data_IF_886944808878
#
_entry.id   IF_886944808878
#
_cell.length_a   1.000
_cell.length_b   1.000
_cell.length_c   1.000
_cell.angle_alpha   90.00
_cell.angle_beta   90.00
_cell.angle_gamma   90.00
#
_symmetry.space_group_name_H-M   'P 1'
#
loop_
_entity.id
_entity.type
_entity.pdbx_description
1 polymer ?
#
# COMPACT_ATOMS: atom_id res chain seq x y z
N UNK A 1 63.14 14.16 -12.41
CA UNK A 1 63.69 14.26 -13.85
C UNK A 1 62.79 13.21 -14.81
N UNK A 2 61.82 13.88 -15.68
CA UNK A 2 60.90 12.96 -16.14
C UNK A 2 61.16 11.99 -17.43
N UNK A 3 60.37 11.68 -18.09
CA UNK A 3 60.36 11.36 -19.24
C UNK A 3 59.17 10.54 -19.77
N UNK A 4 57.89 11.05 -20.15
CA UNK A 4 57.32 11.50 -21.55
C UNK A 4 57.40 10.10 -22.53
N UNK A 5 56.18 10.11 -23.18
CA UNK A 5 55.79 9.46 -24.31
C UNK A 5 56.14 8.08 -25.16
N UNK A 6 55.51 7.35 -25.31
CA UNK A 6 54.84 7.73 -27.06
C UNK A 6 54.17 6.02 -27.44
N UNK A 7 52.93 6.29 -27.82
CA UNK A 7 52.39 5.41 -28.66
C UNK A 7 52.72 5.77 -29.84
N UNK A 8 52.48 4.47 -30.49
CA UNK A 8 51.22 5.10 -32.44
C UNK A 8 50.55 3.64 -32.39
N UNK A 9 49.45 4.08 -33.51
CA UNK A 9 48.45 3.45 -33.99
C UNK A 9 49.04 3.69 -35.38
N UNK A 10 48.47 2.25 -36.07
CA UNK A 10 47.78 2.44 -37.49
C UNK A 10 46.72 2.43 -38.10
N UNK A 11 46.50 3.69 -38.99
CA UNK A 11 45.15 3.44 -39.69
C UNK A 11 45.29 2.66 -41.36
N UNK A 12 44.50 2.14 -41.32
CA UNK A 12 43.50 2.28 -43.33
C UNK A 12 44.38 1.25 -44.09
N UNK A 13 43.74 0.48 -45.21
CA UNK A 13 42.74 0.81 -45.72
C UNK A 13 42.40 -0.11 -47.32
N UNK A 14 41.10 0.04 -47.50
CA UNK A 14 40.88 -1.02 -49.15
C UNK A 14 39.48 -1.77 -49.33
N UNK A 15 38.75 -1.12 -50.16
CA UNK A 15 37.84 -1.95 -50.53
C UNK A 15 37.99 -2.88 -51.78
N UNK A 16 36.86 -3.43 -52.44
CA UNK A 16 37.01 -3.74 -53.59
C UNK A 16 35.70 -4.90 -53.76
N UNK A 17 34.71 -4.10 -54.21
CA UNK A 17 33.38 -4.42 -54.58
C UNK A 17 33.44 -5.48 -55.94
N UNK A 18 32.23 -6.15 -55.96
CA UNK A 18 31.47 -7.17 -56.99
C UNK A 18 30.21 -7.54 -56.75
N UNK A 19 29.25 -6.90 -57.27
CA UNK A 19 28.08 -7.64 -58.09
C UNK A 19 28.01 -8.82 -58.29
N UNK A 20 27.38 -9.58 -58.61
CA UNK A 20 25.77 -9.45 -58.73
C UNK A 20 25.71 -11.45 -58.38
N UNK A 21 24.63 -12.54 -57.85
CA UNK A 21 23.26 -12.08 -58.58
C UNK A 21 22.51 -12.83 -57.94
N UNK A 22 21.07 -12.56 -57.28
CA UNK A 22 19.48 -12.86 -57.07
C UNK A 22 19.90 -14.67 -56.13
N UNK A 23 19.32 -14.74 -55.16
CA UNK A 23 18.55 -16.01 -54.53
C UNK A 23 17.99 -15.62 -53.79
N UNK A 24 16.43 -15.44 -53.69
CA UNK A 24 15.22 -14.96 -52.57
C UNK A 24 15.25 -15.96 -51.64
N UNK A 25 15.36 -16.18 -50.49
CA UNK A 25 14.85 -16.35 -49.47
C UNK A 25 14.47 -15.24 -48.15
N UNK A 26 13.01 -14.52 -48.35
CA UNK A 26 12.36 -13.98 -47.06
C UNK A 26 11.83 -15.20 -45.77
N UNK A 27 13.47 -14.74 -44.68
CA UNK A 27 12.92 -15.13 -43.25
C UNK A 27 12.44 -14.62 -42.79
N UNK A 28 11.12 -14.87 -42.47
CA UNK A 28 10.44 -13.88 -41.92
C UNK A 28 10.78 -14.33 -40.86
N UNK A 29 11.01 -13.41 -39.73
CA UNK A 29 11.20 -14.02 -38.38
C UNK A 29 9.96 -13.95 -37.73
N UNK A 30 9.19 -14.95 -37.84
CA UNK A 30 8.09 -14.94 -36.88
C UNK A 30 8.46 -14.40 -35.04
N UNK A 31 7.58 -13.32 -34.98
CA UNK A 31 7.55 -12.69 -33.94
C UNK A 31 6.83 -13.57 -32.87
N UNK A 32 7.42 -14.45 -32.27
CA UNK A 32 6.96 -15.47 -31.55
C UNK A 32 5.56 -15.13 -30.60
N UNK A 33 4.16 -15.64 -31.24
CA UNK A 33 3.43 -15.06 -30.06
C UNK A 33 3.41 -15.82 -28.84
N UNK A 34 4.48 -16.34 -28.60
CA UNK A 34 4.91 -16.87 -27.22
C UNK A 34 5.29 -15.71 -26.55
N UNK A 35 6.31 -14.89 -27.10
CA UNK A 35 6.89 -14.03 -25.98
C UNK A 35 6.19 -12.71 -26.17
N UNK A 36 5.30 -12.59 -26.64
CA UNK A 36 4.11 -11.04 -26.59
C UNK A 36 3.41 -11.75 -24.99
N UNK A 37 2.66 -13.26 -25.71
CA UNK A 37 2.11 -13.36 -24.36
C UNK A 37 3.15 -13.78 -22.81
N UNK A 38 3.97 -14.33 -23.16
CA UNK A 38 4.67 -14.31 -21.90
C UNK A 38 5.13 -13.05 -20.93
N UNK A 39 5.87 -12.13 -22.23
CA UNK A 39 5.49 -10.43 -21.69
C UNK A 39 4.52 -10.08 -20.85
N UNK A 40 3.19 -10.47 -21.36
CA UNK A 40 1.87 -9.81 -20.80
C UNK A 40 1.80 -10.51 -18.99
N UNK A 41 1.70 -12.16 -19.74
CA UNK A 41 2.36 -12.75 -18.24
C UNK A 41 3.01 -11.91 -17.65
N UNK A 42 4.44 -11.92 -17.33
CA UNK A 42 5.16 -11.18 -16.27
C UNK A 42 4.88 -10.09 -15.83
N UNK A 43 4.03 -9.15 -16.92
CA UNK A 43 3.69 -7.49 -16.62
C UNK A 43 2.75 -8.01 -15.40
N UNK A 44 1.56 -8.87 -15.78
CA UNK A 44 0.76 -8.97 -14.95
C UNK A 44 1.61 -9.39 -13.23
N UNK A 45 1.78 -10.48 -13.72
CA UNK A 45 2.22 -10.88 -12.05
C UNK A 45 3.21 -9.81 -11.54
N UNK A 46 3.74 -9.10 -12.14
CA UNK A 46 4.49 -7.75 -11.63
C UNK A 46 3.67 -6.71 -10.93
N UNK A 47 2.98 -6.27 -11.69
CA UNK A 47 1.46 -5.48 -11.44
C UNK A 47 0.96 -6.03 -9.69
N UNK A 48 0.11 -7.21 -9.81
CA UNK A 48 0.03 -8.14 -8.71
C UNK A 48 0.67 -8.06 -7.53
N UNK A 49 2.11 -8.37 -7.83
CA UNK A 49 3.41 -8.34 -6.27
C UNK A 49 3.44 -6.40 -5.75
N UNK A 50 3.34 -5.49 -6.88
CA UNK A 50 3.45 -4.15 -6.91
C UNK A 50 1.84 -4.14 -5.54
N UNK A 51 0.85 -4.55 -5.99
CA UNK A 51 -0.46 -4.27 -5.13
C UNK A 51 -0.14 -4.89 -4.11
N UNK A 52 0.07 -5.91 -3.99
CA UNK A 52 0.18 -7.01 -2.80
C UNK A 52 1.28 -6.51 -1.84
N UNK A 53 2.04 -5.70 -2.21
CA UNK A 53 3.15 -4.86 -1.60
C UNK A 53 2.83 -4.11 -0.50
N UNK A 54 1.74 -3.07 -1.29
CA UNK A 54 0.55 -1.97 -0.79
C UNK A 54 -0.56 -2.82 0.33
N UNK A 55 -1.77 -1.96 0.13
CA UNK A 55 -2.99 -2.72 0.64
C UNK A 55 -3.75 -2.62 -0.47
N UNK A 56 -4.37 -3.84 -0.88
CA UNK A 56 -5.57 -4.34 -1.67
C UNK A 56 -6.58 -4.09 -1.35
N UNK A 57 -7.52 -3.15 -0.34
CA UNK A 57 -8.70 -2.89 0.34
C UNK A 57 -8.96 -4.13 0.72
N UNK A 58 -10.36 -4.32 0.64
CA UNK A 58 -11.60 -5.04 0.76
C UNK A 58 -10.92 -6.52 0.08
N UNK A 59 -10.64 -6.46 -0.92
CA UNK A 59 -10.03 -7.35 -1.52
C UNK A 59 -9.55 -8.24 -1.03
N UNK A 60 -8.69 -8.29 0.33
CA UNK A 60 -8.14 -8.76 1.16
C UNK A 60 -8.48 -9.57 1.49
N UNK A 61 -10.06 -9.48 2.13
CA UNK A 61 -10.95 -10.54 3.00
C UNK A 61 -11.32 -11.54 1.64
N UNK A 62 -11.41 -11.46 0.07
CA UNK A 62 -12.31 -12.36 -0.33
C UNK A 62 -11.10 -13.27 -1.79
N UNK A 63 -9.63 -12.54 -1.54
CA UNK A 63 -8.79 -12.99 -1.95
C UNK A 63 -8.65 -15.14 -1.33
N UNK A 64 -8.82 -14.96 -0.14
CA UNK A 64 -8.34 -16.61 0.38
C UNK A 64 -9.77 -17.73 -0.41
N UNK A 65 -10.60 -17.43 -0.40
CA UNK A 65 -11.94 -18.02 -0.32
C UNK A 65 -11.49 -19.23 -1.65
N UNK A 66 -10.73 -18.39 -2.94
CA UNK A 66 -10.30 -18.55 -4.13
C UNK A 66 -9.22 -19.26 -4.25
N UNK A 67 -8.10 -18.97 -3.41
CA UNK A 67 -7.04 -19.82 -3.33
C UNK A 67 -6.94 -20.75 -2.28
N UNK A 68 -8.29 -21.19 -1.73
CA UNK A 68 -8.46 -22.59 -0.72
C UNK A 68 -9.33 -23.53 -2.11
N UNK A 69 -10.01 -23.07 -2.91
CA UNK A 69 -10.40 -23.83 -3.60
C UNK A 69 -9.65 -24.26 -5.11
N UNK A 70 -8.44 -23.25 -5.12
CA UNK A 70 -7.49 -23.60 -6.03
C UNK A 70 -6.41 -25.16 -5.41
N UNK A 71 -6.14 -25.02 -4.16
CA UNK A 71 -5.23 -26.04 -3.64
C UNK A 71 -6.08 -27.10 -3.12
N UNK A 72 -7.41 -26.96 -3.35
CA UNK A 72 -7.95 -28.42 -3.43
C UNK A 72 -8.22 -28.93 -4.77
N UNK A 73 -7.82 -28.05 -5.93
CA UNK A 73 -7.54 -29.02 -6.96
C UNK A 73 -6.51 -29.42 -7.94
N UNK A 74 -5.28 -28.62 -7.22
CA UNK A 74 -4.03 -29.57 -7.67
C UNK A 74 -3.63 -30.22 -6.69
N UNK A 75 -4.22 -30.96 -5.54
CA UNK A 75 -4.49 -31.94 -4.90
C UNK A 75 -5.34 -33.20 -5.34
N UNK A 76 -6.06 -32.82 -6.90
CA UNK A 76 -7.31 -33.70 -7.15
C UNK A 76 -5.80 -34.53 -8.91
N UNK A 77 -5.03 -34.04 -8.96
CA UNK A 77 -4.33 -34.09 -10.48
C UNK A 77 -2.82 -35.01 -10.09
N UNK A 78 -3.04 -35.23 -9.22
CA UNK A 78 -1.54 -36.20 -8.65
C UNK A 78 -2.53 -38.01 -8.61
N UNK A 79 -2.84 -39.22 -9.87
CA UNK A 79 -3.19 -40.28 -9.44
C UNK A 79 -4.12 -40.43 -10.70
N UNK A 80 -3.35 -40.39 -12.09
CA UNK A 80 -4.21 -41.15 -12.88
C UNK A 80 -3.06 -41.50 -14.19
N UNK A 81 -3.18 -43.22 -14.45
CA UNK A 81 -1.90 -43.64 -15.31
C UNK A 81 -1.48 -42.87 -16.71
N UNK A 82 -0.51 -42.97 -16.86
CA UNK A 82 0.19 -41.86 -18.31
C UNK A 82 -0.12 -42.72 -19.30
N UNK A 83 -1.25 -41.17 -19.91
CA UNK A 83 -1.95 -41.70 -21.44
C UNK A 83 -0.54 -41.12 -22.38
N UNK A 84 -0.35 -42.07 -23.13
CA UNK A 84 0.74 -42.29 -23.94
C UNK A 84 0.38 -41.34 -25.30
N UNK A 85 1.42 -40.38 -26.28
CA UNK A 85 0.85 -39.61 -27.06
C UNK A 85 0.65 -40.42 -28.52
N UNK A 86 -0.07 -40.93 -28.52
CA UNK A 86 -0.69 -41.25 -30.38
C UNK A 86 -2.23 -41.54 -30.29
N UNK A 87 -3.16 -40.31 -30.29
CA UNK A 87 -4.13 -40.60 -30.54
C UNK A 87 -5.24 -38.90 -30.82
N UNK A 88 -3.91 -38.10 -31.69
CA UNK A 88 -4.48 -36.77 -31.94
C UNK A 88 -4.66 -36.58 -33.42
N UNK A 89 -5.74 -36.88 -33.82
CA UNK A 89 -5.95 -37.00 -35.23
C UNK A 89 -7.85 -37.35 -35.78
N UNK A 90 -8.13 -36.03 -35.28
CA UNK A 90 -9.22 -35.83 -36.16
C UNK A 90 -9.81 -34.21 -35.86
N UNK A 91 -9.45 -33.22 -36.46
CA UNK A 91 -10.12 -31.89 -36.39
C UNK A 91 -10.81 -31.83 -38.06
N UNK A 92 -12.39 -31.90 -38.20
CA UNK A 92 -12.86 -31.98 -39.20
C UNK A 92 -13.57 -30.24 -38.72
N UNK A 93 -13.39 -29.41 -40.00
CA UNK A 93 -13.83 -28.24 -40.25
C UNK A 93 -15.71 -28.04 -40.40
N UNK A 94 -16.25 -27.39 -39.80
CA UNK A 94 -17.31 -26.44 -40.25
C UNK A 94 -17.88 -25.57 -39.65
N UNK A 95 -18.07 -24.05 -40.13
CA UNK A 95 -18.31 -23.08 -39.81
C UNK A 95 -19.45 -22.53 -39.62
N UNK A 96 -20.18 -21.51 -39.01
CA UNK A 96 -20.73 -21.26 -37.53
C UNK A 96 -22.51 -20.76 -38.13
N UNK A 97 -23.42 -21.22 -36.87
CA UNK A 97 -24.96 -20.38 -37.29
C UNK A 97 -25.27 -20.09 -35.64
N UNK A 98 -25.39 -19.26 -35.55
CA UNK A 98 -26.46 -18.42 -34.72
C UNK A 98 -28.05 -18.84 -34.57
N UNK A 99 -28.27 -19.19 -33.23
CA UNK A 99 -29.32 -18.07 -32.53
C UNK A 99 -30.14 -19.02 -31.31
N UNK A 100 -30.57 -17.88 -30.37
CA UNK A 100 -31.36 -18.21 -29.67
C UNK A 100 -30.90 -18.70 -27.95
N UNK A 101 -31.46 -17.97 -27.41
CA UNK A 101 -31.25 -17.44 -25.52
C UNK A 101 -32.66 -18.49 -24.76
N UNK A 102 -32.08 -19.79 -24.51
CA UNK A 102 -33.18 -20.59 -23.59
C UNK A 102 -32.37 -20.74 -22.37
N UNK A 103 -33.08 -19.96 -21.18
CA UNK A 103 -32.12 -20.71 -19.76
C UNK A 103 -33.06 -22.50 -19.66
N UNK A 104 -31.88 -23.13 -19.15
CA UNK A 104 -32.55 -24.29 -18.39
C UNK A 104 -32.60 -24.49 -16.69
N UNK A 105 -33.76 -24.70 -16.30
CA UNK A 105 -34.47 -24.55 -15.00
C UNK A 105 -33.17 -25.73 -14.64
N UNK A 106 -33.04 -25.88 -13.01
CA UNK A 106 -32.17 -27.23 -12.45
C UNK A 106 -33.25 -28.06 -12.71
N UNK A 107 -32.42 -29.33 -12.84
CA UNK A 107 -32.90 -30.73 -12.49
C UNK A 107 -32.35 -31.41 -11.21
N UNK A 108 -33.27 -31.44 -10.04
CA UNK A 108 -32.99 -32.16 -9.29
C UNK A 108 -32.18 -33.11 -9.47
N UNK A 109 -31.24 -33.41 -8.82
CA UNK A 109 -29.97 -34.46 -9.00
C UNK A 109 -30.51 -35.08 -7.60
N UNK A 110 -30.68 -36.21 -7.53
CA UNK A 110 -30.90 -37.19 -6.02
C UNK A 110 -29.62 -37.25 -5.53
N UNK A 111 -30.22 -36.72 -3.81
CA UNK A 111 -28.68 -36.75 -2.90
C UNK A 111 -28.18 -38.24 -2.68
N UNK A 112 -27.09 -38.68 -3.26
CA UNK A 112 -26.52 -40.02 -2.37
C UNK A 112 -26.38 -39.46 -0.34
N UNK A 113 -26.13 -41.07 -0.24
CA UNK A 113 -25.95 -40.69 1.33
C UNK A 113 -24.55 -40.56 1.52
N UNK A 114 -23.76 -39.93 2.30
CA UNK A 114 -22.28 -39.61 2.52
C UNK A 114 -21.26 -38.99 1.94
N UNK A 115 -21.60 -37.60 1.70
CA UNK A 115 -20.05 -36.87 1.41
C UNK A 115 -20.80 -35.54 2.27
N UNK A 116 -20.06 -35.98 3.29
CA UNK A 116 -20.00 -34.64 4.61
C UNK A 116 -18.86 -33.50 3.86
N UNK A 117 -19.06 -32.97 2.62
CA UNK A 117 -18.65 -31.28 2.34
C UNK A 117 -18.24 -30.83 3.85
N UNK A 118 -17.37 -30.86 4.62
CA UNK A 118 -16.68 -29.44 5.70
C UNK A 118 -17.19 -28.06 5.02
N UNK A 119 -17.95 -27.83 5.09
CA UNK A 119 -17.97 -26.55 5.06
C UNK A 119 -17.29 -25.84 5.57
N UNK A 120 -16.36 -25.08 5.34
CA UNK A 120 -15.49 -24.27 6.83
C UNK A 120 -16.36 -23.13 7.14
N UNK A 121 -16.68 -23.30 8.52
CA UNK A 121 -17.44 -22.41 9.61
C UNK A 121 -16.48 -21.17 9.71
N UNK A 122 -16.37 -20.69 8.73
CA UNK A 122 -15.84 -19.03 9.10
C UNK A 122 -16.93 -18.06 9.55
N UNK A 123 -16.66 -17.13 9.58
CA UNK A 123 -17.25 -15.90 10.32
C UNK A 123 -17.99 -15.58 9.23
N UNK A 124 -19.71 -14.80 9.36
CA UNK A 124 -20.50 -13.79 8.14
C UNK A 124 -19.72 -13.16 7.48
N UNK A 125 -19.42 -13.38 6.34
CA UNK A 125 -18.82 -11.97 5.67
C UNK A 125 -18.90 -11.07 6.51
N UNK A 126 -20.28 -9.92 6.93
CA UNK A 126 -20.01 -9.23 7.00
C UNK A 126 -19.70 -8.95 8.40
N UNK A 127 -19.70 -10.19 9.17
CA UNK A 127 -19.09 -9.77 10.69
C UNK A 127 -17.37 -9.83 10.34
N UNK A 128 -16.70 -10.86 9.83
CA UNK A 128 -15.49 -10.18 9.02
C UNK A 128 -15.08 -8.43 8.65
N UNK A 129 -15.85 -8.37 7.77
CA UNK A 129 -15.87 -6.74 7.32
C UNK A 129 -15.86 -6.13 8.15
N UNK A 130 -16.73 -6.12 9.34
CA UNK A 130 -17.43 -5.34 10.71
C UNK A 130 -16.38 -5.43 11.63
N UNK A 131 -15.71 -6.80 11.98
CA UNK A 131 -14.34 -6.93 12.79
C UNK A 131 -13.22 -5.89 11.82
N UNK A 132 -13.02 -6.36 10.89
CA UNK A 132 -11.88 -5.02 10.04
C UNK A 132 -11.76 -3.62 10.07
N UNK A 133 -13.55 -3.23 10.28
CA UNK A 133 -13.55 -1.99 10.35
C UNK A 133 -13.13 -1.46 11.16
N UNK A 134 -13.32 -2.49 12.76
CA UNK A 134 -12.88 -2.01 14.29
C UNK A 134 -11.14 -1.86 14.12
N UNK A 135 -10.98 -3.06 13.49
CA UNK A 135 -9.06 -3.12 14.02
C UNK A 135 -8.99 -1.88 13.43
N UNK A 136 -9.42 -1.23 12.13
CA UNK A 136 -8.53 -0.73 11.54
C UNK A 136 -8.92 1.31 12.16
N UNK A 137 -10.48 1.16 12.77
CA UNK A 137 -10.38 2.46 13.55
C UNK A 137 -9.42 2.46 14.87
N UNK A 138 -9.37 1.30 15.80
CA UNK A 138 -8.67 1.09 16.78
C UNK A 138 -6.81 1.75 16.44
N UNK A 139 -6.51 0.61 15.50
CA UNK A 139 -4.86 0.64 15.17
C UNK A 139 -4.92 2.31 14.38
N UNK A 140 -5.46 2.95 13.55
CA UNK A 140 -5.79 4.08 12.95
C UNK A 140 -5.94 5.18 14.39
N UNK A 141 -6.59 5.41 15.16
CA UNK A 141 -6.34 6.19 16.24
C UNK A 141 -5.20 5.90 16.98
N UNK A 142 -4.38 4.66 17.27
CA UNK A 142 -3.02 4.27 18.04
C UNK A 142 -2.30 5.20 17.02
N UNK A 143 -2.26 4.73 15.65
CA UNK A 143 -1.53 5.65 14.75
C UNK A 143 -1.49 6.79 14.90
N UNK A 144 -2.19 7.95 15.15
CA UNK A 144 -2.85 9.32 15.13
C UNK A 144 -1.93 9.51 16.50
N UNK A 145 -2.04 9.30 17.66
CA UNK A 145 -1.15 9.08 18.93
C UNK A 145 0.01 8.88 18.66
N UNK A 146 0.73 8.04 17.88
CA UNK A 146 1.76 7.87 18.13
C UNK A 146 2.56 8.81 17.26
N UNK A 147 2.03 9.20 16.17
CA UNK A 147 2.29 10.39 14.87
C UNK A 147 2.69 11.28 16.18
N UNK A 148 1.29 11.89 16.60
CA UNK A 148 1.45 13.22 17.20
C UNK A 148 2.60 13.09 18.00
N UNK A 149 2.72 11.92 19.18
CA UNK A 149 4.02 11.94 19.85
C UNK A 149 5.23 12.06 19.36
N UNK A 150 5.61 11.22 18.14
CA UNK A 150 6.86 11.51 17.26
C UNK A 150 6.36 13.02 17.18
N UNK A 151 5.68 13.84 16.40
CA UNK A 151 6.02 15.20 16.56
C UNK A 151 6.23 15.84 17.54
N UNK A 152 6.16 15.70 18.71
CA UNK A 152 6.04 16.66 20.07
C UNK A 152 7.88 16.24 20.35
N UNK A 153 7.76 14.76 20.40
CA UNK A 153 9.54 14.26 20.93
C UNK A 153 10.76 15.02 20.00
N UNK A 154 10.08 14.77 18.48
CA UNK A 154 11.58 15.22 17.84
C UNK A 154 10.82 17.16 17.48
N UNK A 155 9.97 17.60 17.70
CA UNK A 155 9.87 18.44 17.58
C UNK A 155 10.76 19.91 18.56
N UNK A 156 10.39 20.98 18.04
CA UNK A 156 11.10 21.74 18.75
C UNK A 156 10.91 21.81 20.12
N UNK A 157 10.15 21.63 20.82
CA UNK A 157 9.70 21.35 22.83
C UNK A 157 10.62 20.25 23.18
N UNK A 158 11.59 19.65 22.67
CA UNK A 158 11.98 18.14 23.49
C UNK A 158 13.22 18.28 22.99
N UNK A 159 13.36 17.69 21.85
CA UNK A 159 14.71 17.65 20.98
C UNK A 159 15.35 18.74 20.06
N UNK A 160 14.21 19.05 19.42
CA UNK A 160 15.17 20.87 18.61
C UNK A 160 15.67 20.15 17.68
N UNK A 161 15.22 18.68 16.84
CA UNK A 161 15.83 17.90 15.82
C UNK A 161 14.77 18.40 14.38
N UNK A 162 13.16 18.80 14.82
CA UNK A 162 12.20 19.04 13.48
C UNK A 162 12.04 20.64 13.56
N UNK A 163 11.72 21.05 12.24
CA UNK A 163 11.08 22.32 12.49
C UNK A 163 9.83 23.19 11.73
N UNK A 164 8.97 23.80 11.21
CA UNK A 164 8.53 24.21 10.42
C UNK A 164 8.70 24.79 9.30
N UNK A 165 10.40 25.66 9.68
CA UNK A 165 10.77 26.44 8.64
C UNK A 165 11.76 25.36 7.85
N UNK A 166 12.27 24.50 7.92
CA UNK A 166 13.14 23.59 7.80
C UNK A 166 12.89 22.36 6.66
N UNK A 167 13.94 21.86 5.69
CA UNK A 167 13.78 20.66 5.20
C UNK A 167 13.71 19.29 5.93
N UNK A 168 14.02 19.21 7.35
CA UNK A 168 13.38 17.98 8.36
C UNK A 168 12.10 18.51 9.32
N UNK A 169 11.16 18.58 8.39
CA UNK A 169 9.69 19.01 8.76
C UNK A 169 9.16 18.07 9.90
N UNK A 170 8.28 18.36 10.88
CA UNK A 170 7.75 17.62 11.68
C UNK A 170 7.36 16.37 12.15
N UNK A 171 6.60 15.79 10.62
CA UNK A 171 6.35 14.40 10.09
C UNK A 171 7.29 13.62 9.41
N UNK A 172 8.80 14.36 9.28
CA UNK A 172 9.75 13.33 8.78
C UNK A 172 9.77 12.12 9.67
N UNK A 173 10.46 12.28 11.15
CA UNK A 173 10.54 10.90 12.42
C UNK A 173 9.45 10.11 12.03
N UNK A 174 7.99 10.38 11.91
CA UNK A 174 7.45 9.25 12.05
C UNK A 174 6.75 8.84 10.53
N UNK A 175 7.16 9.44 9.60
CA UNK A 175 6.90 9.02 8.39
C UNK A 175 8.20 7.64 7.86
N UNK A 176 9.35 8.00 8.46
CA UNK A 176 10.90 7.37 8.80
C UNK A 176 10.41 5.92 9.81
N UNK A 177 9.85 5.74 10.71
CA UNK A 177 9.07 5.05 11.57
C UNK A 177 8.29 4.13 11.43
N UNK A 178 7.05 4.56 10.60
CA UNK A 178 6.01 4.15 9.63
C UNK A 178 6.90 3.15 8.22
N UNK A 179 7.25 3.64 8.02
CA UNK A 179 8.41 3.61 6.95
C UNK A 179 8.93 1.80 6.94
N UNK A 180 9.86 2.31 7.89
CA UNK A 180 10.60 1.18 9.00
C UNK A 180 9.52 -0.02 9.29
N UNK A 181 8.94 0.13 10.63
CA UNK A 181 7.73 -0.94 10.61
C UNK A 181 7.21 -1.45 9.81
N UNK A 182 7.03 -0.71 8.43
CA UNK A 182 6.12 -1.09 7.29
C UNK A 182 7.47 -2.21 6.36
N UNK A 183 7.93 -2.21 6.50
CA UNK A 183 9.64 -3.33 6.38
C UNK A 183 9.54 -4.39 6.90
N UNK A 184 9.26 -4.12 8.27
CA UNK A 184 9.11 -5.59 9.03
C UNK A 184 7.38 -6.22 9.06
N UNK A 185 6.25 -5.45 9.31
CA UNK A 185 5.22 -6.56 9.34
C UNK A 185 4.86 -6.01 7.97
N UNK A 186 4.59 -5.36 7.08
CA UNK A 186 3.84 -5.35 6.14
C UNK A 186 5.24 -6.15 4.86
N UNK A 187 6.20 -6.49 5.05
CA UNK A 187 6.99 -6.96 3.72
C UNK A 187 7.19 -8.59 4.68
N UNK A 188 8.34 -8.11 5.77
CA UNK A 188 9.22 -9.35 6.36
C UNK A 188 8.16 -10.24 6.98
N UNK A 189 7.32 -10.08 7.94
CA UNK A 189 6.32 -10.78 8.74
C UNK A 189 5.02 -11.03 8.30
N UNK A 190 4.71 -10.23 7.79
CA UNK A 190 3.34 -10.67 7.05
C UNK A 190 2.73 -11.61 7.01
N UNK A 191 3.68 -12.50 6.57
CA UNK A 191 3.22 -14.57 6.37
C UNK A 191 2.84 -14.53 7.52
N UNK A 192 3.26 -14.44 8.67
CA UNK A 192 3.61 -14.82 10.07
C UNK A 192 2.00 -14.05 10.77
N UNK A 193 2.26 -13.06 10.51
CA UNK A 193 0.91 -12.52 11.42
C UNK A 193 -0.18 -12.84 10.99
N UNK A 194 -0.30 -12.75 9.44
CA UNK A 194 -1.93 -13.48 8.25
C UNK A 194 -1.42 -14.85 9.07
N UNK A 195 -1.01 -15.68 9.46
CA UNK A 195 -1.32 -17.02 10.18
C UNK A 195 -1.93 -16.82 11.31
N UNK A 196 -1.94 -15.96 11.94
CA UNK A 196 -2.29 -16.08 13.76
C UNK A 196 -3.67 -14.50 13.48
N UNK A 197 -4.28 -13.83 12.46
CA UNK A 197 -5.23 -13.40 11.97
C UNK A 197 -4.76 -12.59 10.98
N UNK A 198 -5.45 -12.53 9.46
CA UNK A 198 -5.48 -11.68 8.46
C UNK A 198 -5.96 -10.22 8.79
N UNK A 199 -6.93 -10.07 9.62
CA UNK A 199 -7.46 -8.55 10.33
C UNK A 199 -6.65 -7.94 11.07
N UNK A 200 -5.75 -8.61 11.58
CA UNK A 200 -4.68 -8.20 12.60
C UNK A 200 -3.60 -7.80 11.78
N UNK A 201 -3.10 -8.27 10.72
CA UNK A 201 -2.33 -7.88 9.49
C UNK A 201 -2.45 -6.17 9.23
N UNK A 202 -4.09 -6.30 8.30
CA UNK A 202 -4.74 -4.98 7.89
C UNK A 202 -4.78 -4.20 9.12
N UNK A 203 -4.72 -4.21 10.39
CA UNK A 203 -5.27 -3.50 11.44
C UNK A 203 -3.65 -2.74 11.66
N UNK A 204 -2.64 -3.80 11.89
CA UNK A 204 -1.31 -3.23 12.10
C UNK A 204 -0.89 -2.47 10.63
N UNK A 205 -1.18 -3.11 9.23
CA UNK A 205 0.00 -2.33 8.31
C UNK A 205 -1.13 -1.15 7.66
N UNK A 206 -2.55 -1.61 7.01
CA UNK A 206 -3.29 -0.29 7.05
C UNK A 206 -3.70 0.26 8.10
N UNK A 207 -4.24 -0.01 9.48
CA UNK A 207 -4.36 0.21 10.09
C UNK A 207 -3.68 1.74 10.81
N UNK A 208 -2.69 1.21 11.91
CA UNK A 208 -1.44 1.86 12.45
C UNK A 208 -0.60 2.36 11.69
N UNK A 209 0.26 1.34 11.32
CA UNK A 209 1.05 2.06 9.70
C UNK A 209 0.93 3.18 8.69
N UNK A 210 -0.21 2.74 8.50
CA UNK A 210 -0.84 3.96 7.67
C UNK A 210 -1.06 5.10 8.05
N UNK A 211 -1.74 4.97 9.49
CA UNK A 211 -2.13 6.31 10.10
C UNK A 211 -0.74 6.59 11.20
N UNK A 212 0.54 6.27 11.60
CA UNK A 212 1.27 6.71 11.65
C UNK A 212 2.33 7.77 10.83
N UNK A 213 2.03 7.51 9.34
CA UNK A 213 2.04 8.46 8.94
C UNK A 213 1.84 9.05 8.02
N UNK A 214 1.89 10.24 7.26
CA UNK A 214 1.12 11.18 6.92
C UNK A 214 1.61 11.86 5.22
N UNK A 215 1.08 11.64 4.14
CA UNK A 215 1.38 12.19 2.97
C UNK A 215 1.20 13.97 2.76
N UNK A 216 -0.39 14.08 3.11
CA UNK A 216 -1.29 15.36 3.22
C UNK A 216 -0.46 16.19 4.05
N UNK A 217 0.47 15.76 5.20
CA UNK A 217 0.78 16.79 6.17
C UNK A 217 2.37 17.05 5.56
N UNK A 218 3.08 15.99 4.90
CA UNK A 218 4.15 16.69 4.26
C UNK A 218 4.46 17.46 3.28
N UNK A 219 3.26 16.99 2.53
CA UNK A 219 2.98 18.01 1.13
C UNK A 219 2.39 19.46 1.85
N UNK A 220 1.86 19.42 3.05
CA UNK A 220 1.13 21.00 3.28
C UNK A 220 1.88 21.56 4.04
N UNK A 221 3.35 20.72 4.46
CA UNK A 221 4.60 21.49 5.25
C UNK A 221 5.28 22.13 3.75
N UNK A 222 5.54 21.47 2.57
CA UNK A 222 6.34 22.07 1.38
C UNK A 222 5.58 23.40 0.96
N UNK A 223 3.92 23.21 1.12
CA UNK A 223 3.63 24.36 0.78
C UNK A 223 4.00 25.45 1.53
N UNK A 224 3.88 25.24 3.33
CA UNK A 224 4.12 26.62 3.90
C UNK A 224 5.22 26.88 3.63
N UNK A 225 6.75 26.11 3.59
CA UNK A 225 7.94 26.21 2.81
C UNK A 225 7.98 27.35 1.62
N UNK A 226 6.99 27.08 0.68
CA UNK A 226 7.23 27.72 -1.20
C UNK A 226 6.27 29.04 0.05
N UNK A 227 4.99 29.09 0.52
CA UNK A 227 4.54 30.06 0.47
C UNK A 227 5.59 31.53 1.38
N UNK A 228 6.27 30.77 1.94
CA UNK A 228 6.99 31.92 2.88
C UNK A 228 9.07 32.49 2.10
N UNK A 229 8.74 31.83 0.64
CA UNK A 229 9.44 31.75 -0.38
C UNK A 229 10.88 31.00 -0.48
N UNK A 230 10.90 30.09 0.77
CA UNK A 230 11.53 28.86 0.74
C UNK A 230 11.91 27.81 -0.09
N UNK A 231 11.51 28.24 -1.43
CA UNK A 231 11.31 27.04 -2.85
C UNK A 231 11.95 26.16 -3.06
N UNK A 232 13.47 26.22 -2.50
CA UNK A 232 14.54 25.35 -2.50
C UNK A 232 14.21 24.65 -1.71
N UNK A 233 14.20 24.81 -0.29
CA UNK A 233 13.55 24.07 0.98
C UNK A 233 12.49 23.27 1.44
N UNK A 234 11.26 23.78 -0.02
CA UNK A 234 10.27 22.89 -0.43
C UNK A 234 11.17 21.42 -1.31
N UNK A 235 11.59 22.05 -2.71
CA UNK A 235 11.62 21.32 -3.04
C UNK A 235 12.62 19.89 -2.72
N UNK A 236 13.47 20.33 -1.87
CA UNK A 236 14.61 19.73 -1.37
C UNK A 236 14.09 18.73 -0.27
N UNK A 237 12.89 19.47 0.44
CA UNK A 237 11.99 18.51 1.52
C UNK A 237 11.70 17.35 0.89
N UNK A 238 10.99 17.90 -0.28
CA UNK A 238 10.59 16.45 -0.79
C UNK A 238 11.57 14.94 -1.63
N UNK A 239 12.57 16.07 -1.75
CA UNK A 239 13.58 14.89 -1.99
C UNK A 239 14.31 14.18 -0.39
N UNK A 240 14.51 14.52 0.01
CA UNK A 240 14.91 14.21 1.55
C UNK A 240 13.59 13.41 2.41
N UNK A 241 12.60 13.66 2.40
CA UNK A 241 11.36 12.50 2.73
C UNK A 241 11.59 11.58 1.90
N UNK A 242 11.27 11.65 0.62
CA UNK A 242 11.07 10.34 -0.26
C UNK A 242 12.35 9.57 -0.16
N UNK A 243 13.71 10.00 0.24
CA UNK A 243 14.35 9.53 0.30
C UNK A 243 14.66 8.51 1.54
N UNK A 244 14.42 9.60 2.65
CA UNK A 244 14.47 8.49 4.03
C UNK A 244 13.58 7.77 4.04
N UNK A 245 12.61 8.05 3.49
CA UNK A 245 11.31 7.10 4.15
C UNK A 245 11.65 5.83 3.03
N UNK A 246 12.14 5.29 1.75
CA UNK A 246 12.35 4.81 1.21
C UNK A 246 13.71 3.61 1.68
N UNK A 247 14.75 4.53 2.27
CA UNK A 247 15.91 4.24 3.03
C UNK A 247 15.13 2.89 4.40
N UNK A 248 14.48 3.75 5.23
CA UNK A 248 13.86 3.02 6.01
C UNK A 248 13.20 1.94 6.17
N UNK A 249 12.36 1.80 4.36
CA UNK A 249 11.48 0.84 4.70
C UNK A 249 12.91 -0.58 4.36
N UNK A 250 13.58 0.06 3.27
CA UNK A 250 15.10 -1.01 3.28
C UNK A 250 15.55 -1.58 4.33
N UNK A 251 15.95 -0.52 5.38
CA UNK A 251 16.55 -0.94 6.61
C UNK A 251 16.00 -1.75 7.58
N UNK A 252 14.36 -1.05 7.12
CA UNK A 252 13.65 -2.35 8.09
C UNK A 252 13.23 -3.75 7.92
N UNK A 253 13.28 -3.51 6.09
CA UNK A 253 13.53 -5.11 5.82
C UNK A 253 14.75 -6.13 6.08
N UNK A 254 16.02 -5.13 6.35
CA UNK A 254 17.06 -6.07 6.56
C UNK A 254 16.87 -6.24 8.00
N UNK A 255 17.07 -5.51 8.77
CA UNK A 255 16.85 -5.68 10.54
C UNK A 255 15.80 -6.79 10.56
N UNK A 256 14.64 -6.61 10.27
CA UNK A 256 13.65 -8.07 9.90
C UNK A 256 14.39 -9.19 10.11
N UNK A 257 14.71 -9.38 8.28
CA UNK A 257 15.72 -10.26 8.12
C UNK A 257 16.42 -11.00 9.07
N UNK A 258 17.65 -10.22 9.41
CA UNK A 258 18.54 -10.49 10.67
C UNK A 258 17.89 -11.09 11.75
N UNK A 259 16.76 -10.64 12.40
CA UNK A 259 15.85 -10.83 12.94
C UNK A 259 15.52 -12.18 13.25
N UNK A 260 14.54 -12.17 12.35
CA UNK A 260 13.76 -14.26 11.98
C UNK A 260 15.21 -14.83 11.96
N UNK A 261 16.93 -14.42 11.29
CA UNK A 261 17.30 -15.67 11.13
C UNK A 261 18.32 -15.76 12.47
N UNK A 262 18.16 -14.87 13.24
CA UNK A 262 18.57 -14.75 14.90
C UNK A 262 17.19 -15.81 15.64
N UNK A 263 15.74 -15.65 15.33
CA UNK A 263 14.94 -16.74 15.93
C UNK A 263 15.18 -18.02 15.72
N UNK A 264 15.63 -18.36 13.90
CA UNK A 264 15.41 -19.94 13.32
C UNK A 264 16.61 -20.22 14.46
N UNK A 265 17.76 -19.70 14.58
CA UNK A 265 18.57 -20.35 15.04
C UNK A 265 18.68 -20.74 16.63
N UNK A 266 17.81 -19.89 17.46
CA UNK A 266 17.40 -19.48 18.67
C UNK A 266 16.76 -21.20 18.97
N UNK A 267 15.88 -21.13 17.63
CA UNK A 267 14.89 -22.31 18.07
C UNK A 267 15.42 -23.94 17.11
N UNK A 268 16.34 -23.94 16.51
CA UNK A 268 16.99 -24.80 15.82
C UNK A 268 17.36 -25.84 16.93
N UNK A 269 17.21 -24.99 18.64
CA UNK A 269 17.75 -26.18 19.88
C UNK A 269 16.54 -26.82 20.05
N UNK A 270 15.49 -26.91 19.80
CA UNK A 270 14.54 -27.69 20.24
C UNK A 270 14.19 -28.19 19.61
N UNK A 271 13.49 -29.68 19.13
CA UNK A 271 13.19 -30.34 18.71
C UNK A 271 11.80 -30.32 19.23
N UNK A 272 10.71 -30.43 18.49
CA UNK A 272 9.32 -30.66 18.76
C UNK A 272 8.50 -31.22 17.46
N UNK A 273 8.04 -32.60 17.32
CA UNK A 273 7.10 -33.59 17.00
C UNK A 273 6.20 -32.50 16.61
N UNK A 274 5.14 -32.25 15.72
CA UNK A 274 4.19 -32.03 15.57
C UNK A 274 3.00 -32.29 16.12
N UNK A 275 2.63 -31.85 16.76
CA UNK A 275 1.38 -32.30 17.91
C UNK A 275 -0.13 -31.74 17.34
N UNK A 276 -1.29 -32.87 17.67
CA UNK A 276 -2.50 -32.40 17.92
C UNK A 276 -3.11 -31.66 18.27
N UNK A 277 -2.11 -30.27 18.49
CA UNK A 277 -2.66 -29.27 18.43
C UNK A 277 -3.16 -28.35 17.67
N UNK A 278 -2.89 -28.49 16.30
CA UNK A 278 -3.39 -28.21 14.73
C UNK A 278 -4.91 -27.84 14.87
N UNK A 279 -5.37 -29.19 15.29
CA UNK A 279 -6.87 -29.08 14.59
C UNK A 279 -7.69 -28.59 16.02
N UNK A 280 -7.11 -28.54 17.07
CA UNK A 280 -8.11 -27.75 18.33
C UNK A 280 -8.09 -26.49 18.40
N UNK A 281 -6.74 -25.75 17.96
CA UNK A 281 -7.18 -24.27 17.33
C UNK A 281 -7.44 -23.66 16.36
N UNK A 282 -8.05 -24.33 15.49
CA UNK A 282 -9.36 -24.25 14.23
C UNK A 282 -10.56 -23.79 14.63
N UNK A 283 -10.69 -25.08 15.21
CA UNK A 283 -12.40 -24.64 16.20
C UNK A 283 -12.43 -23.64 17.62
N UNK A 284 -11.15 -23.22 17.91
CA UNK A 284 -11.10 -22.29 18.95
C UNK A 284 -11.19 -20.72 18.49
N UNK A 285 -11.13 -20.85 17.14
CA UNK A 285 -10.78 -19.76 16.11
C UNK A 285 -11.78 -19.07 16.30
N UNK A 286 -13.04 -19.71 15.58
CA UNK A 286 -14.32 -18.15 15.79
C UNK A 286 -14.28 -17.67 17.59
N UNK A 287 -14.43 -18.00 18.55
CA UNK A 287 -14.68 -17.53 19.70
C UNK A 287 -13.49 -16.65 19.73
N UNK A 288 -12.06 -16.54 19.31
CA UNK A 288 -11.10 -16.20 19.73
C UNK A 288 -11.34 -14.58 19.07
N UNK A 289 -12.11 -14.88 17.44
CA UNK A 289 -12.31 -13.72 16.53
C UNK A 289 -13.24 -12.79 17.30
N UNK A 290 -14.36 -13.63 17.70
CA UNK A 290 -15.43 -12.74 18.73
C UNK A 290 -14.29 -11.96 19.57
N UNK A 291 -13.96 -12.94 20.74
CA UNK A 291 -13.23 -12.21 21.63
C UNK A 291 -12.31 -10.73 21.25
N UNK A 292 -11.53 -11.03 20.56
CA UNK A 292 -10.81 -9.83 19.68
C UNK A 292 -11.54 -9.37 19.79
N UNK A 293 -12.46 -9.10 18.67
CA UNK A 293 -13.69 -8.17 17.88
C UNK A 293 -14.04 -7.10 19.37
N UNK A 294 -14.65 -8.07 20.18
CA UNK A 294 -15.73 -7.58 21.32
C UNK A 294 -14.21 -6.95 22.23
N UNK A 295 -13.26 -7.51 22.53
CA UNK A 295 -11.82 -6.90 23.25
C UNK A 295 -11.55 -4.95 22.53
N UNK A 296 -11.20 -5.58 21.73
CA UNK A 296 -11.38 -4.39 20.44
C UNK A 296 -12.50 -2.95 20.48
N UNK A 297 -13.86 -3.23 20.07
CA UNK A 297 -14.72 -2.95 20.42
C UNK A 297 -14.77 -1.66 21.44
N UNK A 298 -14.31 -2.43 22.82
CA UNK A 298 -14.15 -1.70 24.38
C UNK A 298 -13.24 -0.74 24.54
N UNK A 299 -11.86 -1.40 23.44
CA UNK A 299 -10.96 -0.27 23.41
C UNK A 299 -11.24 0.99 22.39
N UNK A 300 -12.52 0.88 21.55
CA UNK A 300 -12.31 2.03 20.46
C UNK A 300 -13.74 2.80 21.14
N UNK A 301 -14.74 2.20 22.03
CA UNK A 301 -15.42 2.62 22.94
C UNK A 301 -14.71 3.46 24.01
N UNK A 302 -13.74 2.81 24.77
CA UNK A 302 -12.35 4.05 25.89
C UNK A 302 -11.66 4.93 24.89
N UNK A 303 -11.53 4.61 24.04
CA UNK A 303 -10.43 5.84 23.28
C UNK A 303 -11.24 6.83 22.48
N UNK A 304 -12.49 6.61 22.11
CA UNK A 304 -13.84 7.60 22.21
C UNK A 304 -14.19 8.18 22.71
N UNK A 305 -14.50 7.38 24.14
CA UNK A 305 -15.01 8.31 25.19
C UNK A 305 -13.60 9.38 25.72
N UNK A 306 -12.62 9.08 26.10
CA UNK A 306 -11.54 9.34 26.62
C UNK A 306 -11.36 10.75 25.54
N UNK A 307 -11.40 10.45 24.34
CA UNK A 307 -10.75 11.73 23.19
C UNK A 307 -12.17 12.66 23.24
N UNK A 308 -13.61 12.07 23.29
CA UNK A 308 -14.49 13.19 23.43
C UNK A 308 -14.75 14.11 24.84
N UNK A 309 -14.06 13.23 26.33
CA UNK A 309 -14.42 14.00 27.49
C UNK A 309 -12.86 14.65 27.42
N UNK A 310 -11.99 14.85 27.16
CA UNK A 310 -10.65 15.58 26.75
C UNK A 310 -10.72 16.60 26.04
N UNK A 311 -11.37 16.72 25.05
CA UNK A 311 -12.12 17.32 24.15
C UNK A 311 -12.94 18.34 24.59
N UNK A 312 -13.77 17.70 25.35
CA UNK A 312 -14.69 18.75 25.90
C UNK A 312 -14.26 19.69 27.04
N UNK A 313 -13.11 19.48 27.28
CA UNK A 313 -12.42 19.99 28.49
C UNK A 313 -11.60 21.13 28.04
N UNK A 314 -10.81 20.88 26.75
CA UNK A 314 -9.43 21.72 26.31
C UNK A 314 -10.05 22.54 25.26
N UNK A 315 -11.64 22.41 24.29
CA UNK A 315 -11.60 23.20 23.48
C UNK A 315 -11.51 24.27 23.40
N UNK A 316 -11.92 25.58 24.90
CA UNK A 316 -12.06 26.25 24.42
C UNK A 316 -10.35 27.11 24.68
N UNK A 317 -9.76 26.25 24.88
CA UNK A 317 -8.23 26.74 24.94
C UNK A 317 -7.67 26.99 24.01
N UNK A 318 -7.99 26.29 22.90
CA UNK A 318 -7.18 26.40 21.67
C UNK A 318 -5.94 25.51 21.73
N UNK A 319 -6.01 24.55 22.79
CA UNK A 319 -4.39 23.85 22.75
C UNK A 319 -4.60 22.70 21.92
N UNK A 320 -3.26 22.31 21.67
CA UNK A 320 -2.67 20.91 20.53
C UNK A 320 -3.10 20.04 21.32
N UNK A 321 -3.68 19.79 22.47
CA UNK A 321 -4.49 18.76 22.83
C UNK A 321 -6.15 18.48 22.23
N UNK A 322 -6.84 19.84 22.82
CA UNK A 322 -7.95 19.94 21.95
C UNK A 322 -7.86 19.10 20.40
N UNK A 323 -7.01 20.02 19.88
CA UNK A 323 -6.87 19.13 18.10
C UNK A 323 -6.36 17.67 17.73
N UNK A 324 -5.68 16.95 18.92
CA UNK A 324 -5.29 15.99 18.99
C UNK A 324 -6.61 15.08 19.42
N UNK A 325 -6.71 15.78 20.95
CA UNK A 325 -8.48 14.72 20.87
C UNK A 325 -9.61 14.44 20.21
N UNK A 326 -9.57 15.59 19.33
CA UNK A 326 -10.48 15.95 17.89
C UNK A 326 -10.44 14.55 16.84
N UNK A 327 -8.48 15.28 16.90
CA UNK A 327 -8.23 14.21 15.23
C UNK A 327 -8.51 12.14 15.88
N UNK A 328 -8.36 12.02 17.07
CA UNK A 328 -8.72 10.93 17.59
C UNK A 328 -10.08 10.13 17.56
N UNK A 329 -11.24 11.39 17.47
CA UNK A 329 -12.73 11.17 17.38
C UNK A 329 -12.69 10.86 15.36
N UNK A 330 -12.11 11.34 14.77
CA UNK A 330 -12.49 11.56 13.15
C UNK A 330 -11.09 10.83 12.37
N UNK A 331 -10.31 9.78 13.53
CA UNK A 331 -9.31 9.40 12.44
C UNK A 331 -9.79 7.95 11.90
N UNK A 332 -10.69 7.82 12.82
CA UNK A 332 -11.36 6.18 11.90
C UNK A 332 -12.24 6.49 10.30
N UNK A 333 -12.10 7.32 10.36
CA UNK A 333 -13.17 7.95 8.84
C UNK A 333 -12.21 7.67 7.59
N UNK A 334 -10.97 8.65 7.94
CA UNK A 334 -10.01 8.56 7.21
C UNK A 334 -8.97 7.23 6.94
N UNK A 335 -8.62 6.53 7.73
CA UNK A 335 -8.54 4.83 7.49
C UNK A 335 -9.41 4.07 6.56
N UNK A 336 -10.88 4.57 6.92
CA UNK A 336 -12.06 3.74 5.90
C UNK A 336 -11.89 4.48 4.95
N UNK A 337 -11.91 5.20 4.51
CA UNK A 337 -11.95 5.73 2.93
C UNK A 337 -10.43 5.33 2.28
N UNK A 338 -9.41 5.51 3.23
CA UNK A 338 -7.92 5.22 2.48
C UNK A 338 -8.20 3.51 1.86
N UNK A 339 -8.79 2.49 3.12
CA UNK A 339 -8.95 1.13 2.43
C UNK A 339 -9.85 0.81 1.97
N UNK A 340 -10.80 1.39 1.80
CA UNK A 340 -11.63 1.16 0.70
C UNK A 340 -11.21 1.78 -0.55
N UNK A 341 -10.56 2.61 -1.03
CA UNK A 341 -9.57 3.32 -1.97
C UNK A 341 -8.48 2.21 -2.52
N UNK A 342 -8.33 1.35 -1.56
CA UNK A 342 -7.01 0.82 -1.75
C UNK A 342 -7.12 -0.62 -2.45
N UNK A 343 -8.35 -0.64 -2.87
CA UNK A 343 -9.32 -1.67 -3.84
C UNK A 343 -9.04 -1.42 -4.91
N UNK A 344 -8.53 0.04 -5.55
CA UNK A 344 -8.12 0.57 -6.53
C UNK A 344 -6.69 0.12 -6.97
N UNK A 345 -6.08 -0.47 -6.56
CA UNK A 345 -4.43 -0.67 -6.47
C UNK A 345 -4.28 -1.98 -7.56
N UNK A 346 -3.72 -2.61 -8.50
CA UNK A 346 -3.63 -3.06 -9.05
C UNK A 346 -4.65 -3.49 -10.25
N UNK A 347 -5.76 -3.07 -10.26
CA UNK A 347 -6.92 -2.85 -11.33
C UNK A 347 -7.17 -1.97 -12.54
N UNK A 348 -6.08 -1.08 -12.58
CA UNK A 348 -5.56 -0.21 -13.84
C UNK A 348 -6.80 0.46 -14.01
N UNK A 349 -7.12 0.91 -15.64
CA UNK A 349 -7.82 1.60 -16.17
C UNK A 349 -8.64 1.56 -17.27
N UNK A 350 -9.46 1.50 -16.87
CA UNK A 350 -10.80 1.27 -18.12
C UNK A 350 -10.83 -0.41 -17.76
N UNK A 351 -11.99 -1.16 -18.97
CA UNK A 351 -12.26 -2.50 -19.21
C UNK A 351 -10.72 -3.19 -19.21
N UNK A 352 -9.70 -2.41 -20.25
CA UNK A 352 -8.50 -3.36 -20.85
C UNK A 352 -7.36 -3.06 -19.15
N UNK A 353 -7.86 -2.34 -18.16
CA UNK A 353 -6.99 -2.72 -17.24
C UNK A 353 -4.81 -2.01 -17.33
N UNK A 354 -5.43 -0.70 -18.44
CA UNK A 354 -4.38 -0.22 -18.96
C UNK A 354 -3.44 0.44 -17.42
N UNK A 355 -2.50 0.30 -17.47
CA UNK A 355 -1.78 0.75 -16.26
C UNK A 355 -1.86 0.05 -14.91
N UNK A 356 -2.14 -1.18 -15.06
CA UNK A 356 -2.44 -2.14 -13.68
C UNK A 356 -1.32 -2.08 -12.46
N UNK A 357 0.44 -1.96 -12.48
CA UNK A 357 1.10 -1.69 -12.00
C UNK A 357 0.99 -0.32 -11.54
N UNK A 358 -0.04 0.83 -11.43
CA UNK A 358 0.32 2.10 -10.89
C UNK A 358 -1.16 1.75 -9.60
N UNK A 359 -0.66 2.41 -8.52
CA UNK A 359 -1.28 2.28 -7.80
C UNK A 359 -2.62 3.18 -7.15
N UNK A 360 -3.84 3.10 -7.89
CA UNK A 360 -4.55 4.07 -8.17
C UNK A 360 -5.09 4.68 -6.82
N UNK A 361 -5.49 3.69 -6.10
CA UNK A 361 -6.24 4.08 -4.65
C UNK A 361 -5.32 4.61 -3.64
N UNK A 362 -3.61 4.15 -3.49
CA UNK A 362 -3.06 5.16 -2.70
C UNK A 362 -2.77 6.43 -2.95
N UNK A 363 -2.65 6.52 -4.70
CA UNK A 363 -2.24 7.70 -5.10
C UNK A 363 -3.84 8.35 -5.31
N UNK A 364 -5.12 8.23 -5.15
CA UNK A 364 -6.29 9.20 -4.95
C UNK A 364 -6.58 9.60 -3.47
N UNK A 365 -6.11 8.46 -3.10
CA UNK A 365 -6.12 8.83 -1.08
C UNK A 365 -4.68 10.23 -0.75
N UNK A 366 -3.90 9.82 -1.46
CA UNK A 366 -2.60 10.96 -1.13
C UNK A 366 -2.88 12.06 -1.46
N UNK A 367 -3.10 12.20 -2.95
CA UNK A 367 -3.59 13.39 -3.84
C UNK A 367 -5.32 13.90 -3.13
N UNK A 368 -6.03 13.44 -2.72
CA UNK A 368 -7.47 14.08 -2.31
C UNK A 368 -6.86 14.76 -1.12
N UNK A 369 -6.65 13.80 -0.42
CA UNK A 369 -6.25 14.09 0.99
C UNK A 369 -5.33 15.47 1.10
N UNK A 370 -4.40 15.48 0.16
CA UNK A 370 -3.39 16.54 0.17
C UNK A 370 -4.08 18.32 -0.10
N UNK A 371 -5.10 17.86 -1.24
CA UNK A 371 -6.22 18.68 -1.55
C UNK A 371 -6.83 19.40 -0.98
N UNK A 372 -7.62 18.56 -0.06
CA UNK A 372 -8.47 18.81 1.02
C UNK A 372 -8.21 19.59 2.19
N UNK A 373 -6.77 19.35 2.50
CA UNK A 373 -5.57 19.83 3.77
C UNK A 373 -5.10 21.14 3.21
N UNK A 374 -5.19 21.40 2.30
CA UNK A 374 -4.59 22.96 1.40
C UNK A 374 -5.84 23.46 1.82
N UNK A 375 -7.05 22.92 1.22
CA UNK A 375 -7.90 23.68 1.17
C UNK A 375 -8.33 24.35 2.61
N UNK A 376 -8.66 23.79 3.42
CA UNK A 376 -8.48 23.69 4.76
C UNK A 376 -7.33 24.55 5.64
N UNK A 377 -6.49 24.70 5.41
CA UNK A 377 -5.17 25.46 5.66
C UNK A 377 -5.55 27.02 5.20
N UNK A 378 -5.97 27.39 3.91
CA UNK A 378 -6.54 28.32 3.65
C UNK A 378 -7.42 28.56 4.36
N UNK A 379 -8.49 28.23 4.84
CA UNK A 379 -9.86 28.55 5.69
C UNK A 379 -9.57 29.16 6.74
N UNK A 380 -8.42 28.55 7.18
CA UNK A 380 -7.85 28.74 8.26
C UNK A 380 -7.57 29.73 9.15
N UNK A 381 -6.60 30.22 7.63
CA UNK A 381 -5.85 31.80 7.48
C UNK A 381 -6.87 32.76 7.43
N UNK A 382 -8.08 32.30 6.43
CA UNK A 382 -8.80 33.11 6.21
C UNK A 382 -9.81 34.01 7.07
N UNK A 383 -10.13 32.54 7.76
CA UNK A 383 -11.33 33.17 9.24
C UNK A 383 -10.63 33.16 10.63
N UNK A 384 -9.43 33.09 10.75
CA UNK A 384 -8.67 33.75 11.80
C UNK A 384 -9.39 33.28 13.38
N UNK A 385 -9.89 32.32 13.10
CA UNK A 385 -10.69 31.99 14.42
C UNK A 385 -10.23 31.05 15.63
N UNK A 386 -10.00 30.78 16.89
CA UNK A 386 -9.43 29.75 17.44
C UNK A 386 -10.38 28.88 17.63
N UNK A 387 -11.85 28.50 17.44
CA UNK A 387 -11.93 27.42 17.51
C UNK A 387 -12.45 27.02 15.96
N UNK A 388 -12.29 27.65 15.28
CA UNK A 388 -12.11 27.23 13.63
C UNK A 388 -11.27 26.38 13.62
N UNK A 389 -10.14 27.11 13.55
CA UNK A 389 -8.32 26.64 13.65
C UNK A 389 -8.31 25.17 14.54
N UNK A 390 -8.35 25.40 15.81
CA UNK A 390 -9.06 23.91 16.87
C UNK A 390 -9.43 22.79 15.40
N UNK A 391 -10.93 22.65 15.16
CA UNK A 391 -11.32 22.05 14.48
C UNK A 391 -11.01 21.78 12.52
N UNK A 392 -10.25 22.66 12.40
CA UNK A 392 -9.42 22.57 11.20
C UNK A 392 -8.01 22.02 11.16
N UNK A 393 -7.45 22.05 12.72
CA UNK A 393 -6.31 20.89 12.69
C UNK A 393 -6.56 19.96 13.32
N UNK A 394 -7.82 19.74 13.95
CA UNK A 394 -8.02 18.28 14.56
C UNK A 394 -8.82 17.21 12.89
N UNK A 395 -9.16 17.67 12.38
CA UNK A 395 -9.68 17.14 10.62
C UNK A 395 -8.20 17.01 9.88
N UNK A 396 -7.25 17.79 10.00
CA UNK A 396 -5.95 17.54 9.42
C UNK A 396 -5.01 16.71 10.01
N UNK A 397 -4.98 17.13 11.49
CA UNK A 397 -3.92 16.02 11.69
C UNK A 397 -4.86 13.91 11.96
N UNK A 398 -6.42 14.39 12.35
CA UNK A 398 -6.90 12.76 12.54
C UNK A 398 -7.57 12.33 10.76
N UNK A 399 -8.57 13.00 10.61
CA UNK A 399 -8.69 12.22 9.04
C UNK A 399 -7.90 12.35 7.62
N UNK A 400 -7.12 14.05 7.79
CA UNK A 400 -6.51 13.63 6.51
C UNK A 400 -5.34 13.33 6.54
N UNK A 401 -4.89 13.31 7.63
CA UNK A 401 -3.76 12.68 8.30
C UNK A 401 -3.59 11.02 7.57
N UNK A 402 -4.92 10.19 8.37
CA UNK A 402 -5.20 9.11 8.55
C UNK A 402 -5.45 8.29 6.62
N UNK A 403 -5.81 9.07 6.27
CA UNK A 403 -6.31 9.24 4.54
C UNK A 403 -5.43 8.76 3.73
N UNK A 404 -4.36 9.55 3.86
CA UNK A 404 -2.61 9.52 3.51
C UNK A 404 -1.82 8.90 4.05
N UNK A 405 -0.84 8.55 3.19
CA UNK A 405 0.40 7.39 4.39
C UNK A 405 1.35 7.71 3.19
N UNK A 406 2.11 7.95 3.96
CA UNK A 406 3.61 7.29 3.63
C UNK A 406 4.37 6.10 3.22
N UNK A 407 3.73 4.90 4.39
CA UNK A 407 4.50 3.67 4.67
C UNK A 407 3.83 3.20 3.39
N UNK A 408 2.52 2.77 3.21
CA UNK A 408 1.70 2.11 1.83
C UNK A 408 2.49 2.62 0.29
N UNK A 409 2.60 4.05 0.36
CA UNK A 409 3.34 4.30 -0.57
C UNK A 409 4.72 4.35 -1.47
N UNK A 410 5.18 4.10 0.20
CA UNK A 410 6.98 3.40 0.17
C UNK A 410 7.11 2.19 0.05
N UNK A 411 6.18 1.23 0.22
CA UNK A 411 6.11 -0.18 0.05
C UNK A 411 5.87 -0.93 -1.34
N UNK A 412 5.05 0.15 -1.88
CA UNK A 412 4.68 0.34 -3.39
C UNK A 412 5.75 0.76 -4.30
N UNK A 413 6.37 1.96 -3.73
CA UNK A 413 7.49 2.07 -4.27
C UNK A 413 8.94 1.33 -4.93
N UNK A 414 9.06 0.54 -3.28
CA UNK A 414 10.30 -0.47 -3.00
C UNK A 414 9.88 -1.67 -3.71
N UNK A 415 8.41 -2.13 -4.04
CA UNK A 415 8.02 -3.12 -4.90
C UNK A 415 8.63 -2.95 -6.47
N UNK A 416 8.22 -1.64 -6.26
CA UNK A 416 8.16 -0.94 -8.07
C UNK A 416 10.30 -1.13 -8.47
N UNK A 417 10.52 -0.56 -7.47
CA UNK A 417 12.26 -0.34 -7.68
C UNK A 417 13.17 -1.96 -7.75
N UNK A 418 12.38 -2.92 -6.96
CA UNK A 418 12.71 -4.19 -6.71
C UNK A 418 12.46 -4.75 -8.19
N UNK A 419 11.76 -4.46 -8.83
CA UNK A 419 10.87 -4.75 -9.94
C UNK A 419 11.66 -4.49 -11.49
N UNK A 420 11.46 -5.44 -12.42
CA UNK A 420 12.12 -5.54 -14.03
C UNK A 420 11.83 -4.03 -14.03
N UNK A 421 10.72 -3.29 -14.00
CA UNK A 421 10.71 -1.62 -14.51
C UNK A 421 10.80 -1.03 -13.55
N UNK A 422 12.36 -0.83 -12.49
CA UNK A 422 12.58 0.36 -11.78
C UNK A 422 12.01 1.62 -11.93
N UNK A 423 11.77 2.19 -13.01
CA UNK A 423 11.73 3.18 -13.87
C UNK A 423 10.16 3.75 -13.38
N UNK A 424 9.21 3.07 -12.87
CA UNK A 424 7.55 2.92 -12.42
C UNK A 424 7.90 3.90 -11.23
N UNK A 425 8.69 3.37 -10.15
CA UNK A 425 8.87 3.73 -8.95
C UNK A 425 8.74 5.12 -8.95
N UNK A 426 9.90 5.95 -9.66
CA UNK A 426 10.17 7.42 -9.51
C UNK A 426 9.09 7.71 -10.57
N UNK A 427 8.75 7.35 -11.08
CA UNK A 427 6.86 7.93 -12.49
C UNK A 427 6.55 8.06 -11.54
N UNK A 428 5.62 7.16 -10.46
CA UNK A 428 4.95 6.99 -9.24
C UNK A 428 5.15 7.94 -8.63
N UNK A 429 6.07 8.65 -7.43
CA UNK A 429 6.88 9.20 -6.25
C UNK A 429 5.99 10.12 -7.30
N UNK A 430 6.98 10.79 -8.35
CA UNK A 430 6.82 12.15 -9.20
C UNK A 430 5.52 12.44 -9.63
N UNK A 431 4.86 11.44 -9.85
CA UNK A 431 3.10 11.74 -10.24
C UNK A 431 2.71 12.15 -8.92
N UNK A 432 2.81 11.45 -7.89
CA UNK A 432 1.99 11.63 -7.00
C UNK A 432 1.93 12.88 -6.16
N UNK A 433 3.58 13.17 -6.18
CA UNK A 433 4.54 14.54 -5.12
C UNK A 433 4.16 15.59 -6.09
N UNK A 434 3.92 15.37 -7.37
CA UNK A 434 3.72 16.76 -8.32
C UNK A 434 2.51 17.31 -8.38
N UNK A 435 1.56 16.15 -8.53
CA UNK A 435 0.23 16.38 -8.75
C UNK A 435 -0.35 16.86 -7.43
N UNK A 436 -0.19 16.31 -5.91
CA UNK A 436 -0.57 17.24 -5.22
C UNK A 436 -0.09 18.43 -5.12
N UNK A 437 1.31 18.54 -4.94
CA UNK A 437 1.95 19.71 -4.87
C UNK A 437 1.56 21.04 -5.84
N UNK A 438 1.37 20.92 -7.06
CA UNK A 438 0.17 21.54 -8.05
C UNK A 438 -0.93 22.20 -7.79
N UNK A 439 -1.83 21.08 -7.08
CA UNK A 439 -3.24 21.35 -6.42
C UNK A 439 -2.89 21.96 -5.23
N UNK A 440 -2.09 21.72 -4.43
CA UNK A 440 -1.54 22.93 -3.09
C UNK A 440 -1.48 24.10 -3.44
N UNK A 441 -0.62 24.29 -4.64
CA UNK A 441 -0.35 25.69 -5.17
C UNK A 441 -1.44 26.80 -5.60
N UNK A 442 -2.49 25.99 -6.72
CA UNK A 442 -3.52 26.42 -6.88
C UNK A 442 -4.45 27.00 -5.35
N UNK A 443 -4.62 25.80 -4.40
CA UNK A 443 -5.50 26.12 -3.65
C UNK A 443 -4.92 26.63 -2.22
N UNK A 444 -3.86 26.65 -2.01
CA UNK A 444 -3.17 27.47 -0.56
C UNK A 444 -2.50 28.46 -1.28
N UNK A 445 -1.16 28.05 -2.01
CA UNK A 445 -0.26 29.65 -1.83
C UNK A 445 -0.85 30.41 -2.73
N UNK A 446 -1.62 30.45 -4.00
CA UNK A 446 -2.20 31.27 -4.77
C UNK A 446 -3.39 32.29 -4.02
N UNK A 447 -4.32 31.61 -3.43
CA UNK A 447 -5.09 32.68 -1.97
C UNK A 447 -4.59 33.25 -1.26
N UNK A 448 -3.25 32.78 -0.52
CA UNK A 448 -2.66 33.14 0.35
C UNK A 448 -1.43 34.45 0.02
N UNK A 449 -1.02 34.46 -1.19
CA UNK A 449 -0.09 35.24 -2.02
C UNK A 449 -0.83 36.58 -2.51
N UNK A 450 -2.26 35.93 -3.01
CA UNK A 450 -3.24 37.17 -3.34
C UNK A 450 -4.15 38.17 -2.47
N UNK A 451 -4.31 37.45 -1.64
CA UNK A 451 -5.12 38.14 -0.45
C UNK A 451 -4.18 38.31 1.22
N UNK A 452 -2.80 38.41 0.57
CA UNK A 452 -1.99 38.54 1.78
C UNK A 452 -2.03 37.81 2.73
N UNK A 453 -2.61 37.32 3.25
CA UNK A 453 -3.29 36.27 4.28
C UNK A 453 -1.17 35.88 5.06
N UNK A 454 -1.09 36.62 6.36
CA UNK A 454 0.19 36.67 6.85
C UNK A 454 0.14 35.74 8.05
#
# INVERSE_FOLDING_TARGET
>A
MDHVTNNPEPKRTGAFSRTSSFGSSLRKRSISMSSVVSLHIDDEIQSESVSEAGDIGDRALHSQRNSSCRLSLDLGMEGGPPIHPADLHKVSVASPVREDVIFPLPIDSLKGPGDNKQEKQGLPILMEYVSCLIHLAVFGILGVLTRYLLEKLFGPSVSGVTSNQSIIYPNLPSNMVGSFLMGWWGVVFKGDISQLSDILAIGLTTGFLGSVTTFSGWNQKMLDLSVNGNWVQAILGFLVGLFLAAYSIIFGIETAKGFRWILKRLNTSTNKEEPIIYRKWRLNSFRRHLAAMVVLLLVLGVLLSVSGSLLKKEFGSGSSGAQLWLACLVASFGVWIRWFLARFNGHGLGKSGILRWFPFGTFSANVSAAAIMAGLSTLEKSVNNTNFGTVAMGIQLGFLGCLSTVSTFIAEFNAMRESKHPWRAYVYALTTMGVSFIFGILIYNIPVWAKGFT
#
